data_IF_427342419264
#
_entry.id   IF_427342419264
#
_cell.length_a   1.000
_cell.length_b   1.000
_cell.length_c   1.000
_cell.angle_alpha   90.00
_cell.angle_beta   90.00
_cell.angle_gamma   90.00
#
_symmetry.space_group_name_H-M   'P 1'
#
loop_
_entity.id
_entity.type
_entity.pdbx_description
1 polymer ?
#
# COMPACT_ATOMS: atom_id res chain seq x y z
N UNK A 1 -1.18 -12.47 5.46
CA UNK A 1 -0.40 -11.33 4.42
C UNK A 1 0.80 -11.66 4.85
N UNK A 2 1.28 -10.75 5.49
CA UNK A 2 2.54 -10.31 6.49
C UNK A 2 3.64 -11.91 6.19
N UNK A 3 3.16 -12.73 6.02
CA UNK A 3 4.02 -14.27 6.34
C UNK A 3 4.61 -14.27 5.33
N UNK A 4 4.07 -13.71 3.91
CA UNK A 4 4.64 -14.41 2.28
C UNK A 4 5.11 -12.55 1.44
N UNK A 5 3.90 -11.81 2.45
CA UNK A 5 4.50 -10.43 0.92
C UNK A 5 5.28 -9.10 2.46
N UNK A 6 5.96 -8.49 1.80
CA UNK A 6 6.90 -7.53 2.20
C UNK A 6 6.23 -6.44 2.02
N UNK A 7 6.42 -5.60 2.94
CA UNK A 7 6.02 -4.04 2.95
C UNK A 7 7.50 -3.14 3.37
N UNK A 8 8.31 -3.25 2.51
CA UNK A 8 9.74 -2.76 2.89
C UNK A 8 9.69 -1.12 2.51
N UNK A 9 8.29 -0.57 2.32
CA UNK A 9 8.61 1.07 1.76
C UNK A 9 7.79 1.73 3.46
N UNK A 10 7.20 0.79 4.25
CA UNK A 10 6.55 1.15 5.32
C UNK A 10 7.45 1.46 6.64
N UNK A 11 7.32 2.13 7.41
CA UNK A 11 8.05 2.49 8.84
C UNK A 11 7.20 2.05 10.02
N UNK A 12 7.42 1.54 10.86
CA UNK A 12 6.89 1.55 12.15
C UNK A 12 5.98 2.71 12.84
N UNK A 13 6.54 3.89 12.92
CA UNK A 13 5.90 5.38 12.71
C UNK A 13 5.22 5.75 12.65
N UNK A 14 5.08 4.98 10.42
CA UNK A 14 4.33 5.63 9.87
C UNK A 14 2.20 4.94 10.12
N UNK A 15 2.38 3.90 11.57
CA UNK A 15 1.08 3.59 11.78
C UNK A 15 0.47 4.35 12.98
N UNK A 16 1.05 5.14 13.42
CA UNK A 16 0.34 6.74 13.96
C UNK A 16 0.56 7.94 14.09
N UNK A 17 0.70 8.01 12.70
CA UNK A 17 0.95 9.48 11.49
C UNK A 17 -0.17 9.51 11.10
N UNK A 18 -0.80 10.80 11.18
CA UNK A 18 -2.39 11.34 11.06
C UNK A 18 -2.74 11.49 9.63
N UNK A 19 -4.19 10.59 9.37
CA UNK A 19 -4.07 9.94 8.52
C UNK A 19 -3.93 8.43 8.39
N UNK A 20 -3.15 8.05 8.67
CA UNK A 20 -2.63 6.33 8.63
C UNK A 20 -4.09 5.61 10.11
N UNK A 21 -3.54 4.21 10.42
CA UNK A 21 -4.65 3.44 10.97
C UNK A 21 -4.87 4.07 12.35
N UNK A 22 -4.43 5.12 12.85
CA UNK A 22 -4.99 5.58 14.37
C UNK A 22 -4.36 4.97 15.40
N UNK A 23 -3.44 3.99 15.11
CA UNK A 23 -3.00 3.67 16.17
C UNK A 23 -2.16 4.93 16.77
N UNK A 24 -1.83 4.34 18.57
CA UNK A 24 -1.08 5.32 19.09
C UNK A 24 0.08 4.96 19.31
N UNK A 25 0.76 6.12 19.74
CA UNK A 25 2.68 5.79 19.45
C UNK A 25 3.08 4.68 20.43
N UNK A 26 2.54 4.35 21.39
CA UNK A 26 2.55 3.33 22.11
C UNK A 26 2.47 1.74 21.84
N UNK A 27 1.24 1.89 20.76
CA UNK A 27 0.59 0.80 20.20
C UNK A 27 1.86 0.40 19.18
N UNK A 28 2.44 1.54 18.44
CA UNK A 28 3.20 1.49 17.19
C UNK A 28 5.04 0.76 17.65
N UNK A 29 5.08 1.39 18.67
CA UNK A 29 6.31 0.73 19.32
C UNK A 29 5.97 -0.32 19.83
N UNK A 30 5.09 -1.20 20.63
CA UNK A 30 4.82 -2.48 21.15
C UNK A 30 4.61 -3.19 19.54
N UNK A 31 4.21 -2.63 18.48
CA UNK A 31 4.12 -3.53 17.36
C UNK A 31 5.74 -3.66 16.66
N UNK A 32 6.19 -2.85 17.16
CA UNK A 32 7.63 -2.90 16.47
C UNK A 32 8.34 -3.50 17.16
N UNK A 33 8.23 -3.52 18.37
CA UNK A 33 8.99 -4.27 19.56
C UNK A 33 8.94 -5.87 19.20
N UNK A 34 7.86 -6.64 18.96
CA UNK A 34 8.44 -7.73 18.36
C UNK A 34 8.09 -8.56 17.19
N UNK A 35 9.48 -7.45 16.67
CA UNK A 35 9.88 -8.28 15.28
C UNK A 35 11.67 -7.68 15.47
N UNK A 36 12.21 -8.70 15.19
CA UNK A 36 14.01 -8.42 15.42
C UNK A 36 14.18 -8.11 14.32
N UNK A 37 15.31 -7.16 14.17
CA UNK A 37 15.90 -6.14 13.03
C UNK A 37 17.40 -6.61 13.22
N UNK A 38 18.23 -6.44 12.16
CA UNK A 38 19.39 -6.80 12.21
C UNK A 38 20.27 -5.34 11.92
N UNK A 39 21.61 -4.58 13.40
CA UNK A 39 22.05 -3.69 13.12
C UNK A 39 23.52 -3.46 13.30
N UNK A 40 23.68 -2.52 13.30
CA UNK A 40 25.30 -2.29 13.04
C UNK A 40 26.28 -1.57 12.18
N UNK A 41 27.42 -1.92 11.95
CA UNK A 41 28.19 -2.92 12.62
C UNK A 41 28.47 -1.48 14.24
N UNK A 42 28.11 -2.83 15.43
CA UNK A 42 28.75 -1.89 16.59
C UNK A 42 30.33 -1.13 16.78
N UNK A 43 30.80 -1.08 17.90
CA UNK A 43 32.03 -0.58 18.16
C UNK A 43 33.27 -1.42 17.36
N UNK A 44 33.07 -2.74 17.44
CA UNK A 44 33.87 -4.05 17.07
C UNK A 44 33.50 -4.23 15.65
N UNK A 45 32.75 -3.53 15.37
CA UNK A 45 32.74 -3.97 13.56
C UNK A 45 31.94 -5.02 13.50
N UNK A 46 31.11 -5.42 13.91
CA UNK A 46 30.24 -6.51 14.38
C UNK A 46 28.29 -5.94 13.81
N UNK A 47 27.93 -7.17 13.00
CA UNK A 47 26.23 -7.00 13.15
C UNK A 47 25.54 -7.87 14.28
N UNK A 48 24.72 -6.78 15.02
CA UNK A 48 23.54 -7.28 16.12
C UNK A 48 22.41 -7.35 15.93
N UNK A 49 21.76 -8.02 16.46
CA UNK A 49 20.15 -8.29 16.16
C UNK A 49 19.26 -7.07 17.49
N UNK A 50 18.54 -6.95 17.39
CA UNK A 50 18.03 -5.91 18.47
C UNK A 50 16.39 -6.10 18.08
N UNK A 51 15.22 -5.90 18.62
CA UNK A 51 14.09 -5.29 18.37
C UNK A 51 13.77 -4.30 17.93
N UNK A 52 12.73 -3.58 16.73
CA UNK A 52 12.94 -3.30 15.80
C UNK A 52 12.10 -1.69 16.61
N UNK A 53 13.25 -0.40 15.98
CA UNK A 53 11.60 0.89 16.33
C UNK A 53 10.90 1.43 15.73
N UNK A 54 10.80 2.53 15.77
CA UNK A 54 9.52 3.11 15.16
C UNK A 54 9.84 3.53 13.74
N UNK A 55 11.59 3.74 13.62
CA UNK A 55 11.85 4.41 12.66
C UNK A 55 12.28 3.26 11.57
N UNK A 56 12.66 2.05 11.98
CA UNK A 56 13.04 1.14 11.35
C UNK A 56 11.95 0.39 10.01
N UNK A 57 11.68 0.01 8.99
CA UNK A 57 11.33 -0.60 8.10
C UNK A 57 10.40 -1.85 8.36
N UNK A 58 8.82 -2.03 7.69
CA UNK A 58 8.77 -3.22 8.31
C UNK A 58 9.79 -4.72 8.11
N UNK A 59 9.82 -5.28 8.90
CA UNK A 59 10.54 -6.70 8.50
C UNK A 59 9.80 -7.45 7.27
N UNK A 60 11.24 -7.66 6.54
CA UNK A 60 10.44 -8.79 5.27
C UNK A 60 10.17 -10.13 5.84
N UNK A 61 9.48 -10.98 5.49
CA UNK A 61 8.65 -12.55 5.63
C UNK A 61 10.07 -13.28 5.26
N UNK A 62 11.45 -13.14 4.20
CA UNK A 62 12.23 -13.52 3.75
C UNK A 62 13.24 -12.82 3.53
N UNK A 63 14.58 -13.59 3.50
CA UNK A 63 15.86 -12.56 3.78
C UNK A 63 16.20 -12.41 2.04
N UNK A 64 15.56 -13.06 1.25
CA UNK A 64 15.61 -12.75 0.04
C UNK A 64 14.74 -13.29 -1.05
N UNK A 65 14.77 -12.89 -2.43
CA UNK A 65 13.97 -13.51 -3.24
C UNK A 65 14.07 -15.14 -3.79
N UNK A 66 15.22 -15.55 -3.58
CA UNK A 66 15.07 -16.75 -4.13
C UNK A 66 14.37 -17.92 -2.33
N UNK A 67 14.56 -17.20 -1.36
CA UNK A 67 13.87 -17.28 -0.06
C UNK A 67 12.35 -17.44 -0.13
N UNK A 68 12.10 -16.47 -0.72
CA UNK A 68 10.71 -16.26 -0.84
C UNK A 68 10.21 -17.30 -2.20
N UNK A 69 10.45 -17.45 -3.00
CA UNK A 69 10.46 -18.58 -4.40
C UNK A 69 10.26 -19.60 -3.45
N UNK A 70 11.34 -20.10 -3.08
CA UNK A 70 11.61 -21.51 -2.34
C UNK A 70 10.30 -21.85 -1.62
N UNK A 71 9.74 -20.67 -0.78
CA UNK A 71 8.92 -21.22 0.01
C UNK A 71 7.12 -21.17 -0.36
N UNK A 72 7.08 -20.65 -1.94
CA UNK A 72 6.00 -19.66 -2.60
C UNK A 72 5.63 -21.01 -3.47
N UNK A 73 6.10 -22.26 -3.65
CA UNK A 73 6.04 -22.46 -5.24
C UNK A 73 6.58 -22.11 -6.33
N UNK A 74 7.86 -21.94 -5.63
CA UNK A 74 8.76 -20.54 -7.42
C UNK A 74 8.04 -19.28 -7.15
N UNK A 75 7.16 -19.04 -6.70
CA UNK A 75 6.34 -17.63 -7.24
C UNK A 75 7.07 -17.11 -6.03
N UNK A 76 6.94 -15.60 -6.49
CA UNK A 76 7.85 -14.11 -5.69
C UNK A 76 6.06 -13.34 -5.22
N UNK A 77 6.19 -13.49 -4.19
CA UNK A 77 5.08 -12.89 -3.49
C UNK A 77 5.20 -10.98 -3.54
N UNK A 78 4.52 -10.62 -4.42
CA UNK A 78 5.34 -9.17 -4.76
C UNK A 78 5.24 -8.06 -3.29
N UNK A 79 6.30 -6.64 -3.24
CA UNK A 79 5.83 -6.09 -2.25
C UNK A 79 4.67 -5.29 -2.25
N UNK A 80 4.33 -5.21 -0.90
CA UNK A 80 2.58 -4.40 -1.28
C UNK A 80 2.64 -2.83 -0.68
N UNK A 81 3.70 -2.40 -0.51
CA UNK A 81 3.85 -0.94 -0.31
C UNK A 81 2.93 0.06 -0.96
N UNK A 82 3.11 -0.15 -2.52
CA UNK A 82 2.87 0.45 -3.23
C UNK A 82 1.75 -0.28 -4.35
N UNK A 83 1.34 -1.73 -3.83
CA UNK A 83 0.72 -2.36 -5.04
C UNK A 83 -0.59 -1.47 -5.39
N UNK A 84 -1.34 -0.85 -4.30
CA UNK A 84 -2.43 -0.25 -4.84
C UNK A 84 -2.88 0.81 -5.88
N UNK A 85 -1.74 1.39 -6.32
CA UNK A 85 -0.63 2.13 -7.39
C UNK A 85 -0.18 1.41 -8.61
N UNK A 86 0.43 0.22 -8.01
CA UNK A 86 0.74 -0.29 -9.44
C UNK A 86 0.24 -1.36 -10.12
N UNK A 87 -1.10 -1.13 -9.82
CA UNK A 87 -1.66 -2.07 -10.75
C UNK A 87 -2.87 -1.14 -11.85
N UNK A 88 -3.43 -1.57 -12.81
CA UNK A 88 -4.87 -1.14 -13.03
C UNK A 88 -5.96 -1.00 -12.61
N UNK A 89 -6.57 -0.07 -12.30
CA UNK A 89 -7.68 -0.66 -11.22
C UNK A 89 -7.73 -0.45 -9.84
N UNK A 90 -6.03 -0.52 -9.71
CA UNK A 90 -5.60 0.00 -8.17
C UNK A 90 -6.73 -1.03 -6.56
N UNK A 91 -7.13 -0.09 -6.00
CA UNK A 91 -7.66 -1.02 -4.49
C UNK A 91 -8.36 -1.90 -5.33
N UNK A 92 -9.61 -1.13 -6.04
CA UNK A 92 -11.03 -2.11 -6.47
C UNK A 92 -9.84 -3.51 -7.45
N UNK A 93 -9.42 -3.10 -8.16
CA UNK A 93 -8.88 -4.51 -8.66
C UNK A 93 -8.29 -5.69 -7.18
N UNK A 94 -7.19 -4.79 -6.27
CA UNK A 94 -6.40 -5.93 -5.07
C UNK A 94 -8.34 -6.64 -4.70
N UNK A 95 -8.80 -5.90 -4.08
CA UNK A 95 -10.11 -6.73 -3.91
C UNK A 95 -10.97 -7.58 -4.68
N UNK A 96 -10.79 -7.25 -5.68
CA UNK A 96 -11.58 -8.15 -7.03
C UNK A 96 -11.00 -9.50 -6.92
N UNK A 97 -9.55 -9.28 -6.65
CA UNK A 97 -8.11 -10.88 -6.65
C UNK A 97 -8.96 -11.46 -5.31
N UNK A 98 -9.00 -10.58 -4.52
CA UNK A 98 -8.69 -11.22 -3.04
C UNK A 98 -10.45 -12.31 -3.05
N UNK A 99 -11.58 -11.25 -4.06
CA UNK A 99 -12.74 -12.37 -3.75
C UNK A 99 -12.96 -13.26 -5.09
N UNK A 100 -12.16 -13.38 -6.07
CA UNK A 100 -12.13 -13.90 -6.95
C UNK A 100 -11.67 -15.47 -7.48
N UNK A 101 -11.42 -16.20 -6.36
CA UNK A 101 -10.97 -17.24 -6.63
C UNK A 101 -12.91 -18.26 -6.25
N UNK A 102 -12.67 -19.38 -7.56
CA UNK A 102 -13.42 -20.22 -7.80
C UNK A 102 -13.26 -21.47 -8.30
N UNK A 103 -13.61 -22.03 -8.26
CA UNK A 103 -13.37 -23.94 -9.06
C UNK A 103 -13.45 -22.98 -11.05
N UNK A 104 -12.47 -23.69 -11.56
CA UNK A 104 -12.45 -23.63 -13.12
C UNK A 104 -12.83 -24.13 -13.75
N UNK A 105 -13.94 -23.04 -14.73
CA UNK A 105 -14.60 -23.49 -15.92
C UNK A 105 -14.75 -25.30 -16.42
N UNK A 106 -15.50 -25.47 -16.76
CA UNK A 106 -15.37 -26.91 -17.49
C UNK A 106 -14.81 -26.43 -18.70
N UNK A 107 -13.64 -27.44 -18.65
CA UNK A 107 -12.57 -27.89 -20.04
C UNK A 107 -11.27 -27.35 -19.08
N UNK A 108 -10.89 -26.51 -18.27
CA UNK A 108 -10.16 -25.83 -17.85
C UNK A 108 -9.25 -26.33 -17.20
N UNK A 109 -8.13 -27.10 -17.09
CA UNK A 109 -6.83 -27.55 -16.17
C UNK A 109 -5.88 -26.58 -15.98
N UNK A 110 -5.90 -26.96 -14.52
CA UNK A 110 -4.50 -26.25 -13.72
C UNK A 110 -3.08 -27.02 -13.55
N UNK A 111 -2.28 -26.53 -13.36
CA UNK A 111 -1.10 -27.03 -12.88
C UNK A 111 -1.06 -26.98 -11.51
N UNK A 112 -0.65 -27.65 -10.78
CA UNK A 112 -0.52 -28.24 -9.58
C UNK A 112 -0.09 -26.73 -8.97
N UNK A 113 -0.41 -26.49 -7.85
CA UNK A 113 0.01 -25.30 -6.96
C UNK A 113 -0.91 -23.83 -7.72
N UNK A 114 -1.57 -24.31 -8.91
CA UNK A 114 -2.00 -22.96 -9.72
C UNK A 114 -3.61 -23.37 -9.22
N UNK A 115 -4.04 -21.54 -8.89
CA UNK A 115 -5.33 -21.65 -8.00
C UNK A 115 -6.42 -20.62 -9.57
N UNK A 116 -7.71 -21.13 -9.74
CA UNK A 116 -8.43 -20.08 -11.01
C UNK A 116 -8.88 -18.79 -10.31
N UNK A 117 -8.80 -17.76 -10.82
CA UNK A 117 -9.24 -16.58 -10.29
C UNK A 117 -9.69 -15.53 -11.44
N UNK A 118 -11.44 -15.04 -11.85
CA UNK A 118 -11.73 -14.62 -12.35
C UNK A 118 -11.11 -13.11 -12.75
N UNK A 119 -10.89 -12.25 -11.83
CA UNK A 119 -10.37 -11.09 -12.41
C UNK A 119 -8.60 -11.23 -12.56
N UNK A 120 -7.99 -11.85 -12.08
CA UNK A 120 -6.34 -12.52 -12.55
C UNK A 120 -6.21 -12.57 -13.99
N UNK A 121 -5.70 -11.47 -14.65
CA UNK A 121 -5.09 -12.06 -15.26
C UNK A 121 -4.51 -12.81 -16.35
N UNK A 122 -4.99 -13.74 -17.36
CA UNK A 122 -4.68 -15.30 -17.68
C UNK A 122 -5.63 -15.94 -16.60
N UNK A 123 -6.44 -15.30 -15.68
CA UNK A 123 -7.46 -16.42 -14.67
C UNK A 123 -6.38 -17.39 -14.22
N UNK A 124 -5.22 -17.23 -14.00
CA UNK A 124 -4.13 -18.09 -13.03
C UNK A 124 -3.15 -17.62 -11.85
N UNK A 125 -3.49 -18.09 -10.44
CA UNK A 125 -2.57 -16.99 -9.37
C UNK A 125 -2.26 -18.18 -9.02
N UNK A 126 -0.95 -18.45 -8.32
CA UNK A 126 -0.44 -19.11 -7.33
C UNK A 126 -0.18 -18.83 -6.40
N UNK A 127 -1.02 -17.71 -5.71
CA UNK A 127 -1.36 -17.56 -4.26
C UNK A 127 -2.56 -18.49 -4.19
N UNK A 128 -2.52 -18.91 -3.02
CA UNK A 128 -3.83 -19.70 -2.66
C UNK A 128 -4.54 -18.49 -2.22
N UNK A 129 -5.76 -18.99 -1.70
CA UNK A 129 -6.83 -18.55 -1.54
C UNK A 129 -6.82 -17.88 -0.01
N UNK A 130 -6.33 -16.53 0.53
CA UNK A 130 -6.24 -15.64 1.43
C UNK A 130 -6.77 -15.30 2.57
N UNK A 131 -8.22 -15.67 2.19
CA UNK A 131 -9.13 -15.25 2.81
C UNK A 131 -10.30 -16.35 3.03
N UNK A 132 -10.81 -16.25 4.33
CA UNK A 132 -12.05 -17.56 4.50
C UNK A 132 -12.98 -17.03 5.79
N UNK A 133 -14.46 -16.67 5.48
CA UNK A 133 -15.13 -16.32 7.01
C UNK A 133 -14.51 -16.69 8.12
N UNK A 134 -14.41 -16.05 9.17
CA UNK A 134 -14.30 -16.09 10.99
C UNK A 134 -12.69 -16.03 10.83
N UNK A 135 -11.66 -15.67 9.75
CA UNK A 135 -10.49 -16.16 9.88
C UNK A 135 -9.42 -15.13 10.94
N UNK A 136 -10.35 -13.91 10.74
CA UNK A 136 -9.69 -12.67 12.10
C UNK A 136 -11.07 -12.67 13.26
N UNK A 137 -10.78 -12.42 14.43
CA UNK A 137 -11.56 -11.95 15.37
C UNK A 137 -11.73 -10.08 15.74
N UNK A 138 -12.46 -9.09 15.68
CA UNK A 138 -12.38 -8.16 15.41
C UNK A 138 -12.89 -7.29 16.86
N UNK A 139 -12.19 -6.61 17.61
CA UNK A 139 -11.82 -6.33 19.04
C UNK A 139 -13.18 -5.52 19.25
N UNK A 140 -14.05 -4.91 17.94
CA UNK A 140 -15.27 -3.89 18.36
C UNK A 140 -16.41 -5.01 17.96
N UNK A 141 -16.58 -6.39 17.67
CA UNK A 141 -17.36 -6.97 17.10
C UNK A 141 -17.72 -7.15 15.94
N UNK A 142 -17.44 -6.64 15.05
CA UNK A 142 -17.56 -6.37 13.45
C UNK A 142 -17.43 -8.23 12.77
N UNK A 143 -18.11 -8.47 12.13
CA UNK A 143 -18.50 -9.98 11.44
C UNK A 143 -17.81 -10.11 10.24
N UNK A 144 -16.10 -11.20 10.66
CA UNK A 144 -15.39 -10.86 9.51
C UNK A 144 -15.37 -11.88 8.86
N UNK A 145 -16.44 -11.49 7.22
CA UNK A 145 -16.65 -11.59 6.34
C UNK A 145 -15.34 -11.62 5.38
N UNK A 146 -15.53 -13.00 4.70
CA UNK A 146 -14.14 -12.23 3.61
C UNK A 146 -14.46 -10.84 2.78
N UNK A 147 -15.37 -10.55 2.53
CA UNK A 147 -15.90 -9.07 2.11
C UNK A 147 -15.53 -8.18 2.91
N UNK A 148 -15.81 -7.75 4.28
CA UNK A 148 -15.20 -6.91 5.65
C UNK A 148 -13.80 -7.19 5.19
N UNK A 149 -12.99 -8.33 5.38
CA UNK A 149 -11.13 -8.24 5.58
C UNK A 149 -11.11 -8.01 4.31
N UNK A 150 -11.55 -8.42 3.05
CA UNK A 150 -10.94 -7.75 1.63
C UNK A 150 -10.67 -6.29 1.78
N UNK A 151 -12.12 -5.99 1.91
CA UNK A 151 -12.08 -4.50 2.25
C UNK A 151 -11.01 -4.01 3.06
N UNK A 152 -10.92 -4.01 4.34
CA UNK A 152 -9.74 -3.64 5.54
C UNK A 152 -8.43 -3.38 4.85
N UNK A 153 -8.36 -4.61 4.58
CA UNK A 153 -6.54 -4.92 4.09
C UNK A 153 -6.50 -4.02 2.25
N UNK A 154 -7.83 -3.62 1.90
CA UNK A 154 -7.53 -3.09 0.64
C UNK A 154 -7.19 -1.47 0.87
N UNK A 155 -8.10 -1.10 2.42
CA UNK A 155 -8.06 0.52 2.38
C UNK A 155 -6.59 0.25 3.04
N UNK A 156 -5.85 -0.43 3.87
CA UNK A 156 -4.71 -0.32 4.05
C UNK A 156 -3.95 -0.13 3.49
N UNK A 157 -3.70 -1.14 1.96
CA UNK A 157 -3.18 -1.14 0.95
C UNK A 157 -3.56 0.41 0.18
N UNK A 158 -4.23 0.95 0.13
CA UNK A 158 -4.28 2.39 -0.26
C UNK A 158 -3.58 3.53 0.74
N UNK A 159 -3.75 3.59 2.17
CA UNK A 159 -2.99 4.72 2.50
C UNK A 159 -1.69 3.59 2.61
N UNK A 160 -1.36 3.00 2.48
CA UNK A 160 0.43 2.42 2.48
C UNK A 160 0.86 3.09 1.08
N UNK A 161 0.25 2.73 0.35
CA UNK A 161 0.77 3.36 -1.04
C UNK A 161 0.70 5.27 -1.18
N UNK A 162 -0.58 5.66 -0.77
CA UNK A 162 -0.26 6.95 -0.81
C UNK A 162 -0.76 7.67 0.72
N UNK A 163 0.47 7.62 1.72
CA UNK A 163 -0.36 8.04 3.03
C UNK A 163 -0.62 9.68 3.26
N UNK A 164 -0.14 10.37 2.73
CA UNK A 164 -0.55 11.57 2.19
C UNK A 164 -1.88 12.14 1.45
N UNK A 165 -2.73 11.41 1.25
CA UNK A 165 -3.54 11.25 -0.30
C UNK A 165 -3.86 12.64 0.31
N UNK A 166 -5.15 12.68 1.23
CA UNK A 166 -5.45 13.91 1.63
C UNK A 166 -5.10 14.77 1.77
N UNK A 167 -3.94 15.04 2.20
CA UNK A 167 -3.12 16.35 2.20
C UNK A 167 -2.85 17.06 1.27
N UNK A 168 -2.56 15.87 0.37
CA UNK A 168 -1.97 16.32 -1.06
C UNK A 168 -3.19 17.01 -1.81
N UNK A 169 -4.36 16.40 -1.61
CA UNK A 169 -5.39 17.22 -2.06
C UNK A 169 -6.58 18.23 -1.54
N UNK A 170 -5.83 18.40 -0.29
CA UNK A 170 -6.35 19.97 0.32
C UNK A 170 -5.21 20.86 -0.26
N UNK A 171 -3.92 20.50 -0.15
CA UNK A 171 -3.16 21.77 -0.79
C UNK A 171 -3.54 21.25 -1.82
N UNK A 172 -3.63 20.99 -3.06
CA UNK A 172 -3.64 21.34 -4.73
C UNK A 172 -4.79 21.95 -4.63
N UNK A 173 -6.15 21.82 -4.15
CA UNK A 173 -7.28 22.34 -4.14
C UNK A 173 -7.10 24.53 -3.80
N UNK A 174 -6.08 24.30 -2.81
CA UNK A 174 -5.54 25.57 -2.73
C UNK A 174 -4.37 26.56 -3.76
N UNK A 175 -4.09 25.38 -4.17
CA UNK A 175 -2.59 26.06 -4.98
C UNK A 175 -3.71 26.25 -6.64
N UNK A 176 -4.23 25.31 -6.57
CA UNK A 176 -5.66 25.84 -8.11
C UNK A 176 -6.03 26.59 -8.18
N UNK A 177 -6.64 27.28 -6.83
CA UNK A 177 -7.42 28.10 -6.06
C UNK A 177 -6.49 29.65 -6.52
N UNK A 178 -5.31 29.36 -5.76
CA UNK A 178 -4.17 30.55 -6.11
C UNK A 178 -3.79 31.06 -7.46
N UNK A 179 -3.70 29.58 -7.99
CA UNK A 179 -2.80 29.97 -9.70
C UNK A 179 -4.18 30.56 -10.60
N UNK A 180 -5.70 30.66 -10.36
CA UNK A 180 -6.66 31.25 -11.08
C UNK A 180 -6.87 32.32 -10.45
N UNK A 181 -6.63 32.72 -9.49
CA UNK A 181 -6.39 34.23 -8.93
C UNK A 181 -5.29 35.18 -9.45
N UNK A 182 -4.06 34.38 -9.42
CA UNK A 182 -3.10 35.19 -10.34
C UNK A 182 -3.10 35.21 -11.36
N UNK A 183 -3.87 33.93 -12.17
CA UNK A 183 -4.00 34.39 -13.84
C UNK A 183 -5.02 35.32 -14.17
N UNK A 184 -5.81 35.27 -13.12
CA UNK A 184 -6.32 36.81 -13.44
C UNK A 184 -5.76 37.94 -13.80
N UNK A 185 -5.00 38.09 -12.66
CA UNK A 185 -4.46 39.38 -12.31
C UNK A 185 -3.46 39.81 -13.48
N UNK A 186 -2.57 38.68 -13.61
CA UNK A 186 -1.65 38.78 -14.63
C UNK A 186 -2.52 38.61 -16.26
N UNK A 187 -3.52 38.52 -16.44
CA UNK A 187 -3.93 38.63 -17.63
C UNK A 187 -4.55 40.34 -17.44
N UNK A 188 -5.28 40.79 -16.58
CA UNK A 188 -5.60 42.05 -16.57
C UNK A 188 -4.42 42.94 -16.40
N UNK A 189 -3.15 42.74 -15.50
CA UNK A 189 -2.43 43.48 -16.20
C UNK A 189 -1.86 43.61 -17.20
N UNK A 190 -1.32 42.51 -17.67
CA UNK A 190 -0.96 42.28 -19.74
C UNK A 190 -1.82 43.25 -20.45
N UNK A 191 -3.31 42.96 -20.36
CA UNK A 191 -4.14 43.72 -21.10
C UNK A 191 -4.07 45.69 -20.67
N UNK A 192 -3.72 45.81 -19.49
CA UNK A 192 -3.63 47.43 -19.34
C UNK A 192 -2.01 47.83 -19.52
N UNK A 193 -1.29 46.89 -20.11
CA UNK A 193 0.15 47.51 -20.63
C UNK A 193 0.00 47.45 -21.85
N UNK A 194 -0.58 46.12 -22.60
CA UNK A 194 -0.48 46.13 -24.11
C UNK A 194 -1.56 47.79 -24.39
N UNK A 195 -2.74 48.13 -24.13
CA UNK A 195 -3.40 49.03 -24.12
C UNK A 195 -3.05 50.25 -24.31
N UNK A 196 -1.62 50.70 -23.40
CA UNK A 196 -0.88 51.74 -23.83
C UNK A 196 -0.28 51.97 -25.07
N UNK A 197 0.09 50.77 -25.39
CA UNK A 197 1.03 50.84 -26.44
C UNK A 197 0.29 50.90 -27.74
N UNK A 198 -1.34 50.27 -28.09
CA UNK A 198 -1.95 50.26 -29.04
C UNK A 198 -2.43 51.71 -29.15
N UNK A 199 -2.26 52.86 -28.25
CA UNK A 199 -3.11 54.25 -28.28
C UNK A 199 -1.88 55.05 -28.58
N UNK A 200 -0.43 54.55 -28.69
CA UNK A 200 0.92 55.51 -29.12
C UNK A 200 0.47 55.51 -30.64
N UNK A 201 0.45 54.23 -31.04
CA UNK A 201 0.66 54.03 -32.98
C UNK A 201 -0.90 54.29 -33.31
#
# INVERSE_FOLDING_TARGET
CASCHSMKYVSYRNLFEPGGPEFTEDQAKAIAAGFEVTDGPNSDGEMFVRPAKLSDKFVMPFANVKAAQAANGGAYPPDMSVLAKARSGGVDYIYSVLLGYEDPPSGVTLEDGVYYNKYMYGNNIKMSEPLSDGLVEYSDGTTASKEQMAKDVTTFLMWAAEPHLEARHKMGFRAILYLIILTILVYFSMKKIWSRIESEV
#
